data_IF_612836505154
#
_entry.id   IF_612836505154
#
_cell.length_a   1.000
_cell.length_b   1.000
_cell.length_c   1.000
_cell.angle_alpha   90.00
_cell.angle_beta   90.00
_cell.angle_gamma   90.00
#
_symmetry.space_group_name_H-M   'P 1'
#
loop_
_entity.id
_entity.type
_entity.pdbx_description
1 polymer ?
#
# COMPACT_ATOMS: atom_id res chain seq x y z
N UNK A 1 -1.79 -29.23 -21.31
CA UNK A 1 -2.09 -27.75 -20.89
C UNK A 1 -0.63 -28.31 -20.12
N UNK A 2 -0.12 -28.06 -19.56
CA UNK A 2 1.21 -28.13 -18.58
C UNK A 2 0.67 -27.01 -17.40
N UNK A 3 0.21 -27.57 -16.43
CA UNK A 3 -0.30 -26.29 -14.77
C UNK A 3 1.01 -25.81 -14.48
N UNK A 4 1.10 -24.92 -15.07
CA UNK A 4 2.21 -23.50 -15.00
C UNK A 4 1.61 -23.90 -12.94
N UNK A 5 2.85 -24.06 -12.47
CA UNK A 5 2.22 -23.69 -11.13
C UNK A 5 2.70 -22.54 -10.68
N UNK A 6 1.73 -21.55 -10.30
CA UNK A 6 2.44 -20.18 -9.96
C UNK A 6 3.49 -19.82 -9.13
N UNK A 7 4.52 -19.21 -9.30
CA UNK A 7 5.52 -18.98 -8.45
C UNK A 7 5.53 -17.65 -7.54
N UNK A 8 5.45 -17.49 -6.23
CA UNK A 8 5.12 -16.33 -5.41
C UNK A 8 6.45 -16.37 -4.20
N UNK A 9 7.12 -14.66 -4.33
CA UNK A 9 7.54 -14.07 -3.47
C UNK A 9 6.47 -13.57 -2.32
N UNK A 10 6.92 -13.69 -1.09
CA UNK A 10 6.69 -12.95 0.17
C UNK A 10 8.15 -12.06 0.48
N UNK A 11 7.42 -11.01 0.77
CA UNK A 11 9.09 -9.66 0.71
C UNK A 11 8.41 -8.92 2.34
N UNK A 12 8.52 -9.50 3.16
CA UNK A 12 8.08 -8.91 4.19
C UNK A 12 9.17 -9.23 5.59
N UNK A 13 9.90 -8.48 6.34
CA UNK A 13 10.97 -8.65 7.12
C UNK A 13 10.36 -9.38 8.71
N UNK A 14 9.15 -9.93 8.55
CA UNK A 14 8.62 -11.17 9.40
C UNK A 14 8.73 -12.39 8.36
N UNK A 15 9.34 -13.66 8.88
CA UNK A 15 9.35 -14.76 7.86
C UNK A 15 8.12 -15.54 8.61
N UNK A 16 7.55 -15.77 9.64
CA UNK A 16 6.32 -16.05 10.03
C UNK A 16 4.94 -15.82 9.33
N UNK A 17 4.97 -14.84 8.71
CA UNK A 17 3.84 -13.90 7.48
C UNK A 17 4.10 -15.02 6.13
N UNK A 18 5.80 -14.92 5.73
CA UNK A 18 5.68 -16.05 4.14
C UNK A 18 4.77 -17.79 5.04
N UNK A 19 5.19 -17.97 6.27
CA UNK A 19 4.23 -19.10 6.42
C UNK A 19 2.83 -19.19 6.58
N UNK A 20 2.36 -17.95 7.03
CA UNK A 20 1.08 -17.78 7.10
C UNK A 20 0.80 -17.78 5.65
N UNK A 21 1.00 -16.61 4.48
CA UNK A 21 0.61 -16.98 2.99
C UNK A 21 0.61 -18.44 2.54
N UNK A 22 1.44 -19.10 3.03
CA UNK A 22 1.57 -20.45 2.87
C UNK A 22 0.60 -21.40 2.85
N UNK A 23 0.36 -21.56 4.33
CA UNK A 23 -0.79 -21.87 4.97
C UNK A 23 -2.00 -21.41 4.27
N UNK A 24 -2.34 -20.28 3.84
CA UNK A 24 -3.20 -20.04 2.94
C UNK A 24 -3.56 -20.53 1.54
N UNK A 25 -2.52 -20.49 0.87
CA UNK A 25 -2.69 -21.11 -0.15
C UNK A 25 -2.77 -22.99 -0.29
N UNK A 26 -2.31 -23.17 0.62
CA UNK A 26 -1.78 -24.92 0.46
C UNK A 26 -3.55 -25.39 1.59
N UNK A 27 -4.34 -24.26 2.27
CA UNK A 27 -5.83 -24.93 2.42
C UNK A 27 -6.59 -24.67 1.47
N UNK A 28 -6.49 -24.12 0.38
CA UNK A 28 -7.31 -23.49 -1.13
C UNK A 28 -6.90 -24.81 -2.01
N UNK A 29 -6.00 -25.55 -1.54
CA UNK A 29 -5.69 -26.68 -2.69
C UNK A 29 -4.70 -25.99 -3.92
N UNK A 30 -4.19 -24.59 -3.62
CA UNK A 30 -3.97 -24.29 -5.02
C UNK A 30 -2.33 -24.51 -4.75
N UNK A 31 -2.04 -25.08 -6.23
CA UNK A 31 -0.81 -25.22 -6.80
C UNK A 31 0.26 -24.31 -6.99
N UNK A 32 0.98 -24.16 -5.90
CA UNK A 32 1.59 -22.68 -5.97
C UNK A 32 3.38 -23.29 -5.12
N UNK A 33 4.39 -22.39 -5.79
CA UNK A 33 5.88 -22.26 -5.26
C UNK A 33 6.30 -21.02 -4.40
N UNK A 34 5.96 -21.18 -2.99
CA UNK A 34 6.29 -19.95 -2.17
C UNK A 34 8.08 -19.54 -1.82
N UNK A 35 8.66 -18.79 -1.93
CA UNK A 35 9.36 -18.68 -1.66
C UNK A 35 9.70 -17.24 -0.51
N UNK A 36 10.65 -16.50 0.04
CA UNK A 36 10.34 -15.58 1.31
C UNK A 36 11.63 -14.97 0.98
N UNK A 37 11.75 -13.49 1.19
CA UNK A 37 12.78 -12.58 1.23
C UNK A 37 12.61 -10.95 2.19
N UNK A 38 13.20 -11.08 3.30
CA UNK A 38 13.22 -9.77 3.95
C UNK A 38 13.19 -8.68 3.62
N UNK A 39 13.83 -8.40 2.21
CA UNK A 39 13.57 -7.45 1.20
C UNK A 39 13.76 -7.71 0.06
N UNK A 40 13.70 -6.48 -0.80
CA UNK A 40 13.25 -6.33 -2.39
C UNK A 40 14.47 -7.01 -2.70
N UNK A 41 15.81 -6.39 -2.37
CA UNK A 41 17.06 -6.32 -3.15
C UNK A 41 17.38 -7.62 -2.71
N UNK A 42 17.24 -8.65 -2.04
CA UNK A 42 17.66 -10.07 -1.43
C UNK A 42 16.79 -11.48 -2.56
N UNK A 43 15.97 -10.48 -3.32
CA UNK A 43 14.83 -11.71 -3.75
C UNK A 43 16.21 -12.11 -5.29
N UNK A 44 16.08 -13.57 -5.42
CA UNK A 44 16.40 -13.91 -6.73
C UNK A 44 15.21 -14.09 -7.69
N UNK A 45 14.81 -12.93 -8.40
CA UNK A 45 13.69 -12.43 -9.38
C UNK A 45 13.84 -13.49 -10.94
N UNK A 46 12.33 -14.70 -11.00
CA UNK A 46 12.45 -15.43 -11.46
C UNK A 46 11.36 -15.17 -12.60
N UNK A 47 11.07 -15.61 -13.93
CA UNK A 47 9.69 -15.11 -14.67
C UNK A 47 8.60 -16.10 -14.23
N UNK A 48 7.54 -15.35 -14.49
CA UNK A 48 6.50 -15.47 -14.04
C UNK A 48 6.05 -15.61 -12.39
N UNK A 49 7.00 -14.92 -11.87
CA UNK A 49 6.30 -14.92 -10.30
C UNK A 49 5.59 -13.69 -10.02
N UNK A 50 4.41 -13.92 -8.72
CA UNK A 50 3.72 -12.86 -8.09
C UNK A 50 4.51 -12.12 -6.85
N UNK A 51 4.67 -10.99 -6.52
CA UNK A 51 5.05 -10.45 -5.55
C UNK A 51 3.97 -10.39 -4.43
N UNK A 52 4.04 -10.69 -3.63
CA UNK A 52 3.84 -10.16 -1.84
C UNK A 52 4.44 -9.36 -1.12
N UNK A 53 3.92 -8.18 -1.52
CA UNK A 53 5.08 -7.20 -0.29
C UNK A 53 4.12 -6.55 0.65
N UNK A 54 5.08 -6.30 1.50
CA UNK A 54 4.95 -5.80 2.57
C UNK A 54 4.90 -3.75 2.54
N UNK A 55 4.42 -3.38 3.03
CA UNK A 55 4.45 -1.39 2.89
C UNK A 55 6.00 -0.99 3.88
N UNK A 56 5.72 -1.97 4.40
CA UNK A 56 6.95 -1.65 5.87
C UNK A 56 8.15 -2.46 6.16
N UNK A 57 8.74 -2.42 5.26
CA UNK A 57 10.13 -3.49 5.83
C UNK A 57 11.38 -2.75 6.51
N UNK A 58 12.08 -3.88 7.41
CA UNK A 58 12.96 -3.23 8.18
C UNK A 58 14.12 -2.53 7.88
N UNK A 59 14.47 -2.67 6.53
CA UNK A 59 15.12 -1.49 5.98
C UNK A 59 14.90 -0.71 5.69
N UNK A 60 13.88 -0.16 5.97
CA UNK A 60 13.01 1.57 5.12
C UNK A 60 12.83 1.82 4.25
N UNK A 61 13.58 1.24 3.01
CA UNK A 61 13.02 1.20 2.14
C UNK A 61 11.38 1.75 1.32
N UNK A 62 11.45 2.61 0.48
CA UNK A 62 9.95 3.12 0.31
C UNK A 62 9.38 2.35 -0.78
N UNK A 63 7.74 2.63 -0.54
CA UNK A 63 6.83 1.17 -1.17
C UNK A 63 7.28 1.47 -2.40
N UNK A 64 7.19 2.74 -3.12
CA UNK A 64 7.17 3.07 -4.68
C UNK A 64 8.23 2.78 -4.94
N UNK A 65 9.27 2.68 -4.64
CA UNK A 65 11.23 2.11 -4.91
C UNK A 65 10.62 0.85 -4.89
N UNK A 66 10.31 0.33 -3.94
CA UNK A 66 10.20 -1.18 -3.91
C UNK A 66 9.54 -1.48 -5.02
N UNK A 67 8.49 -1.17 -5.31
CA UNK A 67 7.24 -1.62 -6.66
C UNK A 67 8.00 -1.09 -7.94
N UNK A 68 8.81 0.01 -7.82
CA UNK A 68 9.51 0.42 -9.33
C UNK A 68 10.45 -0.53 -9.24
N UNK A 69 11.24 -1.56 -8.81
CA UNK A 69 11.85 -2.32 -8.75
C UNK A 69 11.84 -3.60 -9.03
N UNK A 70 10.68 -4.25 -8.39
CA UNK A 70 9.71 -5.30 -8.98
C UNK A 70 9.45 -5.01 -10.72
N UNK A 71 8.94 -4.01 -10.91
CA UNK A 71 8.25 -3.87 -12.34
C UNK A 71 9.29 -3.68 -13.43
N UNK A 72 10.92 -3.53 -12.66
CA UNK A 72 12.03 -3.77 -14.13
C UNK A 72 11.95 -4.97 -14.06
N UNK A 73 11.67 -6.01 -13.49
CA UNK A 73 11.54 -7.55 -13.75
C UNK A 73 10.22 -7.71 -14.46
N UNK A 74 9.00 -7.06 -14.72
CA UNK A 74 7.84 -7.77 -15.17
C UNK A 74 6.69 -8.28 -14.42
N UNK A 75 6.98 -8.62 -13.09
CA UNK A 75 6.70 -9.25 -11.94
C UNK A 75 5.49 -8.36 -11.26
N UNK A 76 4.26 -8.60 -11.33
CA UNK A 76 2.90 -8.11 -10.64
C UNK A 76 2.57 -8.75 -9.55
N UNK A 77 2.68 -6.97 -8.39
CA UNK A 77 2.88 -6.86 -7.07
C UNK A 77 1.31 -6.80 -6.28
N UNK A 78 1.19 -7.37 -5.38
CA UNK A 78 0.20 -7.38 -4.35
C UNK A 78 0.41 -7.16 -3.05
N UNK A 79 0.16 -6.27 -2.89
CA UNK A 79 0.75 -5.37 -1.33
C UNK A 79 -0.31 -6.19 -0.19
N UNK A 80 0.31 -6.62 0.71
CA UNK A 80 -0.13 -7.09 1.77
C UNK A 80 0.19 -6.55 3.03
N UNK A 81 -0.02 -5.99 3.87
CA UNK A 81 0.04 -4.62 5.01
C UNK A 81 -0.73 -4.94 5.79
N UNK A 82 -0.46 -4.08 7.38
CA UNK A 82 -1.19 -3.96 8.38
C UNK A 82 -2.41 -2.86 7.83
N UNK A 83 -1.96 -2.33 6.95
CA UNK A 83 -2.85 -0.93 6.51
C UNK A 83 -2.61 0.49 6.95
N UNK A 84 -2.16 0.15 7.98
CA UNK A 84 -1.98 1.84 9.47
C UNK A 84 -2.05 2.41 8.52
N UNK A 85 -1.11 2.78 7.61
CA UNK A 85 -0.89 4.01 6.96
C UNK A 85 -1.26 4.27 5.70
N UNK A 86 -2.19 5.14 5.27
CA UNK A 86 -3.05 5.29 4.42
C UNK A 86 -2.04 6.46 2.94
N UNK A 87 -0.80 6.65 3.63
CA UNK A 87 -0.09 7.66 2.37
C UNK A 87 0.86 6.74 1.67
N UNK A 88 1.53 5.32 2.77
CA UNK A 88 2.40 4.24 1.71
C UNK A 88 1.45 3.56 1.24
N UNK A 89 0.01 2.90 1.41
CA UNK A 89 -1.09 2.81 0.37
C UNK A 89 -1.14 2.96 -1.06
N UNK A 90 -1.64 4.78 -0.67
CA UNK A 90 -1.46 5.42 -1.78
C UNK A 90 -0.06 5.47 -3.07
N UNK A 91 0.68 5.55 -2.31
CA UNK A 91 2.41 5.41 -2.85
C UNK A 91 2.51 4.24 -3.81
N UNK A 92 1.89 3.18 -3.13
CA UNK A 92 2.11 1.90 -3.24
C UNK A 92 1.34 1.36 -4.85
N UNK A 93 0.22 2.01 -4.91
CA UNK A 93 -1.15 2.00 -6.21
C UNK A 93 0.04 3.41 -7.27
N UNK A 94 0.33 4.18 -6.64
CA UNK A 94 1.17 4.67 -7.98
C UNK A 94 2.16 4.53 -8.07
N UNK A 95 3.04 3.83 -7.53
CA UNK A 95 3.54 2.78 -8.27
C UNK A 95 3.55 1.39 -9.11
N UNK A 96 2.54 1.26 -9.18
CA UNK A 96 1.44 -0.06 -9.87
C UNK A 96 1.33 -1.24 -8.99
N UNK A 97 1.03 -1.33 -7.83
CA UNK A 97 0.79 -2.52 -7.30
C UNK A 97 -0.69 -2.49 -8.13
N UNK A 98 -0.97 -4.12 -7.90
CA UNK A 98 -2.44 -4.76 -8.78
C UNK A 98 -3.76 -4.40 -7.66
N UNK A 99 -2.89 -5.31 -6.40
CA UNK A 99 -3.91 -5.37 -5.37
C UNK A 99 -3.36 -4.70 -3.74
N UNK A 100 -4.08 -4.43 -3.23
CA UNK A 100 -4.11 -4.38 -1.52
C UNK A 100 -4.93 -5.28 -0.63
N UNK A 101 -4.50 -5.92 0.25
CA UNK A 101 -4.99 -6.38 1.08
C UNK A 101 -4.31 -6.20 2.69
N UNK A 102 -5.49 -6.33 3.25
CA UNK A 102 -4.95 -5.84 4.79
C UNK A 102 -4.72 -7.20 5.38
N UNK A 103 -3.77 -7.62 6.44
CA UNK A 103 -3.40 -8.69 6.98
C UNK A 103 -4.36 -9.00 7.90
N UNK A 104 -5.62 -8.54 8.01
CA UNK A 104 -6.49 -8.21 8.91
C UNK A 104 -7.59 -9.09 8.14
N UNK A 105 -7.38 -9.24 6.40
CA UNK A 105 -8.46 -9.39 6.37
C UNK A 105 -8.58 -10.95 5.88
N UNK A 106 -9.63 -11.76 5.60
CA UNK A 106 -10.01 -13.10 5.01
C UNK A 106 -8.66 -13.51 4.15
N UNK A 107 -7.67 -14.69 4.60
CA UNK A 107 -7.03 -15.51 3.78
C UNK A 107 -7.37 -15.82 2.48
N UNK A 108 -8.28 -15.84 2.20
CA UNK A 108 -8.87 -16.06 1.07
C UNK A 108 -8.81 -14.84 0.00
N UNK A 109 -8.93 -13.91 0.21
CA UNK A 109 -8.75 -12.37 -0.36
C UNK A 109 -7.59 -12.46 -0.91
N UNK A 110 -6.78 -12.58 -0.36
CA UNK A 110 -4.95 -12.75 -0.72
C UNK A 110 -4.67 -13.96 -1.52
N UNK A 111 -5.39 -14.81 -1.35
CA UNK A 111 -5.31 -15.76 -2.92
C UNK A 111 -5.61 -15.38 -4.12
N UNK A 112 -7.06 -14.90 -3.77
CA UNK A 112 -7.88 -14.12 -4.65
C UNK A 112 -7.06 -13.27 -5.70
N UNK A 113 -5.94 -12.55 -4.43
CA UNK A 113 -5.88 -11.35 -5.42
C UNK A 113 -4.54 -11.84 -6.02
N UNK A 114 -3.57 -12.87 -5.36
CA UNK A 114 -2.38 -13.11 -6.01
C UNK A 114 -2.55 -13.64 -7.38
N UNK A 115 -3.63 -14.83 -7.38
CA UNK A 115 -4.10 -15.56 -8.32
C UNK A 115 -4.22 -14.63 -9.33
N UNK A 116 -5.21 -13.57 -9.33
CA UNK A 116 -5.52 -12.42 -9.93
C UNK A 116 -4.62 -12.05 -10.87
N UNK A 117 -3.76 -11.76 -9.74
CA UNK A 117 -2.49 -11.15 -10.20
C UNK A 117 -1.69 -11.35 -11.20
N UNK A 118 -1.55 -13.09 -11.18
CA UNK A 118 -0.86 -13.75 -12.39
C UNK A 118 -1.36 -13.59 -13.31
N UNK A 119 -2.38 -13.53 -13.32
CA UNK A 119 -3.07 -13.36 -14.98
C UNK A 119 -3.20 -11.60 -15.47
N UNK A 120 -2.59 -10.81 -14.46
CA UNK A 120 -2.42 -9.59 -14.80
C UNK A 120 -4.24 -8.67 -14.26
N UNK A 121 -4.40 -8.94 -13.78
CA UNK A 121 -6.05 -8.80 -13.32
C UNK A 121 -5.96 -8.10 -11.88
N UNK A 122 -6.25 -6.75 -11.73
CA UNK A 122 -6.53 -6.05 -10.51
C UNK A 122 -7.52 -6.91 -9.44
N UNK A 123 -7.56 -7.35 -8.42
CA UNK A 123 -8.36 -7.27 -7.15
C UNK A 123 -9.18 -6.56 -6.43
N UNK A 124 -10.15 -5.95 -6.86
CA UNK A 124 -10.99 -4.76 -6.19
C UNK A 124 -10.60 -4.89 -4.51
N UNK A 125 -10.23 -3.98 -3.80
CA UNK A 125 -10.80 -3.73 -2.54
C UNK A 125 -11.19 -2.54 -2.19
N UNK A 126 -11.64 -2.07 -1.17
CA UNK A 126 -12.23 -0.66 -1.01
C UNK A 126 -10.88 -0.04 -0.37
N UNK A 127 -9.95 -0.50 0.29
CA UNK A 127 -8.59 0.06 0.33
C UNK A 127 -8.27 0.68 -1.02
N UNK A 128 -8.28 -0.17 -2.09
CA UNK A 128 -7.69 0.10 -3.57
C UNK A 128 -8.77 0.97 -4.17
N UNK A 129 -10.04 0.81 -3.66
CA UNK A 129 -10.88 2.12 -4.91
C UNK A 129 -10.84 3.46 -3.99
N UNK A 130 -10.36 3.64 -2.83
CA UNK A 130 -10.48 4.69 -1.93
C UNK A 130 -9.10 5.60 -2.27
N UNK A 131 -7.98 4.75 -2.52
CA UNK A 131 -6.74 5.11 -3.45
C UNK A 131 -6.78 6.24 -5.01
N UNK A 132 -7.82 5.05 -5.55
CA UNK A 132 -7.56 5.82 -6.55
C UNK A 132 -8.53 7.01 -7.06
N UNK A 133 -9.64 6.75 -6.22
CA UNK A 133 -10.29 8.21 -5.26
C UNK A 133 -9.88 9.54 -5.01
N UNK A 134 -8.44 9.55 -5.06
CA UNK A 134 -7.42 10.56 -4.14
C UNK A 134 -7.22 11.76 -5.13
N UNK A 135 -7.13 12.61 -5.03
CA UNK A 135 -6.86 13.79 -5.78
C UNK A 135 -4.65 14.05 -5.90
N UNK A 136 -4.48 12.79 -5.91
CA UNK A 136 -3.39 12.56 -6.33
C UNK A 136 -2.12 13.76 -7.24
N UNK A 137 -2.41 14.10 -8.40
CA UNK A 137 -1.88 15.50 -9.03
C UNK A 137 -1.66 16.53 -8.15
N UNK A 138 -2.60 16.82 -6.65
CA UNK A 138 -2.49 18.14 -6.32
C UNK A 138 -1.64 17.93 -5.08
N UNK A 139 -2.09 16.34 -4.84
CA UNK A 139 -1.13 16.08 -3.10
C UNK A 139 0.51 16.03 -3.71
N UNK A 140 0.84 15.61 -5.11
CA UNK A 140 1.89 15.16 -5.18
C UNK A 140 2.67 16.36 -5.65
N UNK A 141 2.30 17.35 -6.48
CA UNK A 141 2.33 18.88 -7.01
C UNK A 141 2.54 20.22 -5.52
N UNK A 142 1.63 20.15 -4.78
CA UNK A 142 1.78 21.12 -3.76
C UNK A 142 1.72 20.57 -2.35
N UNK A 143 1.60 19.19 -2.07
CA UNK A 143 1.81 18.78 -0.59
C UNK A 143 3.51 18.50 -0.71
N UNK A 144 4.15 19.08 0.32
CA UNK A 144 5.50 18.29 1.32
C UNK A 144 4.89 16.51 1.57
N UNK A 145 6.11 16.13 1.99
CA UNK A 145 5.72 14.67 2.35
C UNK A 145 5.22 14.44 3.67
N UNK A 146 5.59 15.24 4.79
CA UNK A 146 4.95 15.75 5.66
C UNK A 146 3.72 15.77 6.09
N UNK A 147 2.94 16.87 4.65
CA UNK A 147 2.01 17.35 4.58
C UNK A 147 0.65 16.23 4.00
N UNK A 148 1.59 15.37 3.13
CA UNK A 148 0.75 14.36 2.20
C UNK A 148 0.38 13.25 3.71
N UNK A 149 1.40 12.98 4.43
CA UNK A 149 1.37 11.95 5.47
C UNK A 149 0.26 12.45 6.64
N UNK A 150 0.24 13.80 6.94
CA UNK A 150 -0.72 14.42 7.90
C UNK A 150 -2.47 14.16 7.25
N UNK A 151 -2.15 14.76 6.13
CA UNK A 151 -3.45 14.57 5.78
C UNK A 151 -3.94 13.63 5.34
N UNK A 152 -3.06 12.24 5.08
CA UNK A 152 -3.64 10.67 5.18
C UNK A 152 -4.22 9.95 6.08
N UNK A 153 -3.36 10.72 7.16
CA UNK A 153 -3.81 9.85 8.60
C UNK A 153 -5.25 10.98 8.99
N UNK A 154 -5.20 12.12 9.23
CA UNK A 154 -6.38 12.82 9.37
C UNK A 154 -7.49 12.78 8.24
N UNK A 155 -7.31 12.76 7.25
CA UNK A 155 -8.66 12.23 6.19
C UNK A 155 -9.30 11.09 7.07
N UNK A 156 -8.15 10.16 7.05
CA UNK A 156 -9.36 8.72 6.85
C UNK A 156 -9.79 8.57 8.39
N UNK A 157 -9.68 9.64 9.64
CA UNK A 157 -10.65 9.44 10.97
C UNK A 157 -9.51 9.58 11.94
N UNK A 158 -8.03 9.24 12.02
CA UNK A 158 -7.42 9.30 12.87
C UNK A 158 -7.64 11.12 13.51
N UNK A 159 -7.43 11.31 15.22
CA UNK A 159 -7.14 12.45 15.50
C UNK A 159 -5.82 12.95 15.87
N UNK A 160 -5.70 14.28 15.82
CA UNK A 160 -4.59 15.19 15.75
C UNK A 160 -3.34 14.60 16.93
N UNK A 161 -4.03 13.85 17.53
CA UNK A 161 -3.24 13.05 18.98
C UNK A 161 -2.89 12.10 18.25
N UNK A 162 -3.50 11.43 17.59
CA UNK A 162 -3.15 9.71 17.51
C UNK A 162 -2.24 9.84 15.71
N UNK A 163 -2.41 11.31 15.08
CA UNK A 163 -1.26 11.68 14.20
C UNK A 163 -0.44 12.26 14.18
N UNK A 164 -0.26 12.61 15.34
CA UNK A 164 0.56 13.37 16.21
C UNK A 164 1.88 11.96 16.65
N UNK A 165 1.07 11.39 17.46
CA UNK A 165 1.80 9.86 17.69
C UNK A 165 2.29 9.52 16.65
N UNK A 166 1.35 8.77 15.79
CA UNK A 166 1.88 7.94 14.53
C UNK A 166 3.42 8.29 13.68
N UNK A 167 3.11 10.44 13.47
CA UNK A 167 4.29 10.66 13.08
C UNK A 167 5.59 11.36 13.88
N UNK A 168 5.53 11.10 15.34
CA UNK A 168 6.67 11.65 15.97
C UNK A 168 6.87 13.23 15.92
N UNK A 169 5.55 14.12 16.11
CA UNK A 169 5.28 15.57 16.02
C UNK A 169 4.73 16.06 16.69
N UNK A 170 4.44 17.03 17.21
CA UNK A 170 3.74 17.79 18.08
C UNK A 170 1.95 17.64 17.50
N UNK A 171 1.00 17.63 18.68
CA UNK A 171 -0.41 18.25 17.98
C UNK A 171 -0.73 19.52 17.46
N UNK A 172 0.16 20.24 17.88
CA UNK A 172 0.06 22.20 17.44
C UNK A 172 0.80 21.89 15.91
N UNK A 173 1.80 21.17 15.67
CA UNK A 173 2.23 20.95 14.62
C UNK A 173 1.15 20.36 13.35
N UNK A 174 0.56 19.11 14.01
CA UNK A 174 -0.27 18.66 13.11
C UNK A 174 -1.44 19.52 12.70
N UNK A 175 -1.98 20.37 13.74
CA UNK A 175 -3.05 21.67 13.43
C UNK A 175 -2.72 22.13 12.48
N UNK A 176 -1.05 22.91 12.60
CA UNK A 176 -0.78 24.07 12.10
C UNK A 176 -0.68 23.67 10.70
N UNK A 177 -0.14 22.53 10.54
CA UNK A 177 0.01 21.65 9.12
C UNK A 177 -1.65 21.49 8.16
N UNK A 178 -2.06 21.13 8.87
CA UNK A 178 -4.08 20.66 8.64
C UNK A 178 -4.33 22.46 7.84
N UNK A 179 -3.86 23.13 8.67
CA UNK A 179 -4.69 24.73 8.25
C UNK A 179 -3.72 24.92 6.82
N UNK A 180 -2.51 24.75 6.80
CA UNK A 180 -2.00 25.22 5.94
C UNK A 180 -2.29 23.95 4.60
N UNK A 181 -2.28 23.05 4.55
CA UNK A 181 -2.97 22.12 3.54
C UNK A 181 -4.34 22.75 2.93
N UNK A 182 -5.39 23.28 3.97
CA UNK A 182 -5.93 23.50 3.79
C UNK A 182 -6.26 25.30 3.22
N UNK A 183 -5.59 25.69 3.38
CA UNK A 183 -5.26 27.04 2.68
C UNK A 183 -4.36 26.65 1.31
N UNK A 184 -3.85 25.71 0.78
CA UNK A 184 -3.41 25.23 -0.36
C UNK A 184 -4.46 24.99 -1.26
N UNK A 185 -5.34 24.18 -0.87
CA UNK A 185 -6.40 23.69 -1.60
C UNK A 185 -7.18 25.13 -1.80
N UNK A 186 -7.84 26.11 -0.88
CA UNK A 186 -8.19 26.96 -1.05
C UNK A 186 -7.76 27.91 -1.95
N UNK A 187 -6.38 28.00 -2.23
CA UNK A 187 -5.19 28.99 -3.55
C UNK A 187 -5.62 27.93 -4.78
N UNK A 188 -5.63 26.65 -5.11
CA UNK A 188 -5.97 25.99 -5.98
C UNK A 188 -7.55 25.87 -6.34
N UNK A 189 -8.55 27.09 -5.35
CA UNK A 189 -9.69 26.49 -6.34
C UNK A 189 -10.38 25.39 -5.72
N UNK A 190 -10.03 24.98 -4.54
CA UNK A 190 -10.49 23.48 -4.80
C UNK A 190 -10.46 23.72 -2.73
N UNK A 191 -11.58 24.53 -2.41
CA UNK A 191 -12.06 24.33 -0.80
C UNK A 191 -12.01 23.58 -0.24
N UNK A 192 -11.05 22.53 1.04
CA UNK A 192 -11.56 21.60 1.69
C UNK A 192 -11.47 22.34 3.31
N UNK A 193 -12.85 22.74 3.54
CA UNK A 193 -13.11 23.51 4.94
C UNK A 193 -13.52 22.40 5.81
N UNK A 194 -14.05 21.48 5.56
CA UNK A 194 -14.52 20.23 6.46
C UNK A 194 -13.63 19.29 6.50
N UNK A 195 -13.41 18.06 7.39
CA UNK A 195 -13.14 17.31 7.63
C UNK A 195 -13.36 15.99 6.33
N UNK A 196 -14.46 16.10 6.23
CA UNK A 196 -15.17 15.26 5.17
C UNK A 196 -14.57 15.22 3.90
N UNK A 197 -14.32 17.29 3.38
CA UNK A 197 -13.41 17.52 2.65
C UNK A 197 -12.77 16.90 1.98
N UNK A 198 -11.35 17.19 3.24
CA UNK A 198 -10.43 16.38 3.11
C UNK A 198 -10.40 15.10 2.79
N UNK A 199 -11.10 14.45 3.69
CA UNK A 199 -11.53 13.25 3.19
C UNK A 199 -11.93 13.14 1.73
N UNK A 200 -12.64 13.31 0.94
CA UNK A 200 -12.91 13.13 -0.25
C UNK A 200 -11.85 13.46 -1.30
N UNK A 201 -10.44 14.21 -0.55
CA UNK A 201 -9.88 15.23 -1.58
C UNK A 201 -8.62 14.26 -1.25
N UNK A 202 -8.35 13.33 0.09
CA UNK A 202 -7.07 12.54 -0.06
C UNK A 202 -7.33 11.30 0.03
N UNK A 203 -8.92 10.47 0.15
CA UNK A 203 -8.81 8.72 0.02
C UNK A 203 -8.59 8.45 -1.21
#
# INVERSE_FOLDING_TARGET
MQNVSTKIVVIDDHRVVGLGVKAAFDNQGADVSISWSPTVNEVCWEEGQVAVLDLRLADGSAPDQNIANINEHGIPTVIYTSGDDPYLVRRAIAGGALSIIRKSAPPEDLVEAVLSAADGVTFPTPDWAAALDADEDFVAEHLSDLESRILAHYASGASSDCVAHALSVSKNTVNTYIARIREKYRKSGRPAESRIDLFRRAA
#
